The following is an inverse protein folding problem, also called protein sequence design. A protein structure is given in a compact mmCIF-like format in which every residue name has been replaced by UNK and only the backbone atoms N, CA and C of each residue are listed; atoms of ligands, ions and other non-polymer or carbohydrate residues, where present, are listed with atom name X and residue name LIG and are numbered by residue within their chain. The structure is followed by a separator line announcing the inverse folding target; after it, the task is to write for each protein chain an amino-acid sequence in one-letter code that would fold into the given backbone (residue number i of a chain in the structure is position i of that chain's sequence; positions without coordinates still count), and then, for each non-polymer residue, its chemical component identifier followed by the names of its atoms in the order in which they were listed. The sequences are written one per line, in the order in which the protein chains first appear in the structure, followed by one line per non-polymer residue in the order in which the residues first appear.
data_IF_819442432964
#
_entry.id   IF_819442432964
#
_cell.length_a   1.000
_cell.length_b   1.000
_cell.length_c   1.000
_cell.angle_alpha   90.00
_cell.angle_beta   90.00
_cell.angle_gamma   90.00
#
_symmetry.space_group_name_H-M   'P 1'
#
loop_
_entity.id
_entity.type
_entity.pdbx_description
1 polymer ?
#
# COMPACT_ATOMS: atom_id res chain seq x y z
N UNK A 1 5.03 -18.97 -3.50
CA UNK A 1 4.84 -19.64 -2.40
C UNK A 1 4.24 -18.19 -1.94
N UNK A 2 3.17 -17.57 -1.57
CA UNK A 2 3.07 -16.15 -1.66
C UNK A 2 3.39 -15.54 -0.26
N UNK A 3 3.65 -13.92 -0.83
CA UNK A 3 4.37 -13.11 -0.26
C UNK A 3 3.42 -12.07 0.45
N UNK A 4 3.40 -12.19 1.24
CA UNK A 4 2.27 -11.09 2.12
C UNK A 4 2.45 -9.54 3.23
N UNK A 5 2.62 -8.55 3.22
CA UNK A 5 2.74 -7.65 4.31
C UNK A 5 1.64 -7.28 4.66
N UNK A 6 1.58 -7.57 6.06
CA UNK A 6 0.50 -6.92 7.14
C UNK A 6 1.18 -5.91 7.58
N UNK A 7 0.70 -4.49 7.85
CA UNK A 7 1.66 -3.07 8.07
C UNK A 7 0.85 -1.85 8.42
N UNK A 8 0.54 -2.24 9.99
CA UNK A 8 0.15 -0.76 10.28
C UNK A 8 1.20 0.77 10.72
N UNK A 9 0.30 1.07 9.66
CA UNK A 9 1.06 2.76 8.59
C UNK A 9 0.47 3.86 9.32
N UNK A 10 -0.74 4.10 10.09
CA UNK A 10 -0.81 4.99 10.71
C UNK A 10 -0.74 6.58 9.86
N UNK A 11 -0.94 6.28 8.12
CA UNK A 11 -1.34 6.96 7.67
C UNK A 11 -0.67 6.87 6.18
N UNK A 12 -1.08 6.49 5.26
CA UNK A 12 -0.73 6.18 3.80
C UNK A 12 -1.09 7.74 3.21
N UNK A 13 -1.45 8.53 3.31
CA UNK A 13 -2.11 9.55 2.60
C UNK A 13 -1.13 10.71 2.28
N UNK A 14 0.09 10.28 2.30
CA UNK A 14 1.82 11.07 2.41
C UNK A 14 2.70 10.41 1.09
N UNK A 15 3.05 10.89 0.75
CA UNK A 15 4.19 10.67 -0.61
C UNK A 15 5.34 9.77 0.34
N UNK A 16 5.74 10.07 1.08
CA UNK A 16 6.86 9.53 2.12
C UNK A 16 6.39 7.33 2.15
N UNK A 17 5.06 7.78 2.72
CA UNK A 17 5.01 6.37 2.92
C UNK A 17 4.42 5.51 2.15
N UNK A 18 3.97 5.78 1.06
CA UNK A 18 3.50 5.65 -0.60
C UNK A 18 4.48 5.15 -1.03
N UNK A 19 6.09 5.71 -1.00
CA UNK A 19 6.99 5.45 -1.44
C UNK A 19 7.26 4.25 -0.91
N UNK A 20 7.68 4.44 0.08
CA UNK A 20 7.99 3.45 1.18
C UNK A 20 7.22 1.86 0.74
N UNK A 21 5.59 2.01 0.91
CA UNK A 21 4.83 0.99 0.64
C UNK A 21 5.35 0.11 -0.91
N UNK A 22 5.54 1.27 -1.88
CA UNK A 22 5.90 0.75 -3.17
C UNK A 22 7.42 0.30 -3.02
N UNK A 23 8.39 0.43 -2.76
CA UNK A 23 9.46 -0.08 -2.33
C UNK A 23 9.42 -1.46 -1.19
N UNK A 24 8.75 -1.70 -0.49
CA UNK A 24 8.65 -2.78 -0.15
C UNK A 24 8.07 -3.65 -1.40
N UNK A 25 7.26 -3.71 -2.01
CA UNK A 25 6.32 -3.94 -2.38
C UNK A 25 6.81 -4.58 -3.90
N UNK A 26 7.76 -4.00 -4.39
CA UNK A 26 8.69 -4.29 -5.12
C UNK A 26 9.87 -5.11 -5.08
N UNK A 27 10.15 -4.67 -3.72
CA UNK A 27 11.98 -5.65 -3.32
C UNK A 27 11.55 -6.84 -2.97
N UNK A 28 10.09 -7.23 -2.12
CA UNK A 28 10.11 -7.98 -1.68
C UNK A 28 8.93 -8.93 -2.43
N UNK A 29 8.60 -8.31 -3.77
CA UNK A 29 8.25 -9.71 -5.00
C UNK A 29 6.48 -9.52 -3.81
N UNK A 30 6.30 -8.47 -3.45
CA UNK A 30 4.59 -9.06 -2.74
C UNK A 30 3.46 -9.05 -3.46
N UNK A 31 2.53 -9.91 -3.06
CA UNK A 31 1.52 -10.11 -3.96
C UNK A 31 0.15 -9.67 -3.29
N UNK A 32 0.11 -9.68 -1.91
CA UNK A 32 -0.45 -8.94 -0.82
C UNK A 32 0.02 -7.90 0.10
N UNK A 33 -0.79 -6.99 -0.13
CA UNK A 33 -0.28 -5.97 1.12
C UNK A 33 -2.13 -5.39 1.45
N UNK A 34 -1.63 -5.35 2.98
CA UNK A 34 -3.12 -5.37 4.07
C UNK A 34 -2.04 -3.80 4.68
N UNK A 35 -2.83 -3.06 4.48
CA UNK A 35 -2.56 -1.35 5.46
C UNK A 35 -3.50 -1.19 6.27
N UNK A 36 -2.94 -1.04 7.81
CA UNK A 36 -3.95 -0.93 8.77
C UNK A 36 -4.02 0.46 9.23
N UNK A 37 -4.99 0.98 10.01
CA UNK A 37 -5.05 2.45 9.90
C UNK A 37 -4.43 3.54 8.95
N UNK A 38 -4.82 3.76 7.77
CA UNK A 38 -4.04 4.54 6.60
C UNK A 38 -4.85 5.71 7.03
N UNK A 39 -5.61 6.26 7.60
CA UNK A 39 -5.64 7.74 8.16
C UNK A 39 -5.88 8.35 6.63
N UNK A 40 -7.17 8.24 5.74
CA UNK A 40 -7.19 8.33 4.77
C UNK A 40 -8.59 8.49 4.14
N UNK A 41 -9.30 9.16 3.61
CA UNK A 41 -10.89 8.91 3.09
C UNK A 41 -11.03 7.99 1.97
N UNK A 42 -12.42 7.73 2.02
CA UNK A 42 -12.65 6.28 0.81
C UNK A 42 -12.63 6.66 -0.17
N UNK A 43 -12.59 7.84 -0.75
CA UNK A 43 -12.67 8.13 -1.43
C UNK A 43 -10.96 8.29 -2.40
N UNK A 44 -9.88 8.39 -1.75
CA UNK A 44 -9.18 8.62 -1.90
C UNK A 44 -7.94 7.25 -1.79
N UNK A 45 -8.92 6.21 -1.67
CA UNK A 45 -8.25 5.07 -1.25
C UNK A 45 -8.02 4.16 -2.56
N UNK A 46 -8.78 4.90 -3.68
CA UNK A 46 -8.74 4.15 -5.24
C UNK A 46 -7.54 4.51 -5.79
N UNK A 47 -6.76 5.78 -5.94
CA UNK A 47 -6.34 6.76 -6.05
C UNK A 47 -4.52 5.77 -5.36
N UNK A 48 -4.74 5.93 -4.54
CA UNK A 48 -3.73 5.43 -3.84
C UNK A 48 -3.48 3.92 -3.74
N UNK A 49 -4.18 3.45 -3.91
CA UNK A 49 -4.04 1.48 -4.50
C UNK A 49 -3.33 1.39 -6.05
N UNK A 50 -4.46 2.55 -7.13
CA UNK A 50 -3.63 3.01 -7.94
C UNK A 50 -2.02 3.18 -8.45
N UNK A 51 -1.51 4.10 -7.31
CA UNK A 51 -0.31 4.56 -7.42
C UNK A 51 0.47 3.98 -6.64
N UNK A 52 0.18 2.57 -5.61
CA UNK A 52 1.31 1.64 -5.24
C UNK A 52 0.96 0.73 -6.21
N UNK A 53 0.16 0.19 -7.08
CA UNK A 53 0.49 -0.41 -8.48
C UNK A 53 -0.31 -1.76 -8.43
N UNK A 54 -1.54 -1.71 -7.13
CA UNK A 54 -2.64 -2.56 -7.18
C UNK A 54 -3.38 -2.30 -8.08
N UNK A 55 -3.55 -1.79 -9.60
CA UNK A 55 -4.63 -1.66 -10.40
C UNK A 55 -5.64 -2.81 -10.14
N UNK A 56 -5.52 -4.06 -10.34
CA UNK A 56 -6.38 -4.92 -11.16
C UNK A 56 -6.70 -6.13 -10.18
N UNK A 57 -6.44 -5.49 -8.64
CA UNK A 57 -7.16 -7.11 -7.54
C UNK A 57 -8.18 -6.27 -7.49
#
# INVERSE_FOLDING_TARGET
MCRTLVWNCRGVGNSPTQCRVRNLTSQHKLEIVALLEPMINLEKAGDIRRRLGFENM
#
